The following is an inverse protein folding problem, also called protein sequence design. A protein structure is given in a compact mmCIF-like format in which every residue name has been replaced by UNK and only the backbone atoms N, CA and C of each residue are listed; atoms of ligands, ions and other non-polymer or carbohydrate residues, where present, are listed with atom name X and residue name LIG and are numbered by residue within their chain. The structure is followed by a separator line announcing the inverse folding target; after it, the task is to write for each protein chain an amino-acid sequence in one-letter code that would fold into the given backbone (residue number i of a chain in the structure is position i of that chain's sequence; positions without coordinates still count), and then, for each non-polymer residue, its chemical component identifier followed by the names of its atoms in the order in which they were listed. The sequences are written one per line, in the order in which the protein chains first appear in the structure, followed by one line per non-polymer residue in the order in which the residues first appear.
data_IF_238659549579
#
_entry.id   IF_238659549579
#
_cell.length_a   1.000
_cell.length_b   1.000
_cell.length_c   1.000
_cell.angle_alpha   90.00
_cell.angle_beta   90.00
_cell.angle_gamma   90.00
#
_symmetry.space_group_name_H-M   'P 1'
#
loop_
_entity.id
_entity.type
_entity.pdbx_description
1 polymer ?
#
# COMPACT_ATOMS: atom_id res chain seq x y z
N UNK A 1 5.78 6.94 1.38
CA UNK A 1 4.94 6.50 3.03
C UNK A 1 4.30 7.67 2.93
N UNK A 2 3.05 7.39 2.88
CA UNK A 2 1.74 8.20 2.94
C UNK A 2 2.19 8.64 4.37
N UNK A 3 1.30 9.77 4.92
CA UNK A 3 1.87 10.28 6.23
C UNK A 3 0.32 11.20 6.53
N UNK A 4 0.05 10.75 7.50
CA UNK A 4 -1.42 11.73 8.38
C UNK A 4 -1.61 13.02 8.17
N UNK A 5 -2.49 13.34 7.76
CA UNK A 5 -2.35 14.74 6.77
C UNK A 5 -3.68 15.85 7.20
N UNK A 6 -4.32 15.31 8.75
CA UNK A 6 -5.78 15.26 9.45
C UNK A 6 -4.95 17.09 10.00
N UNK A 7 -3.69 17.18 10.70
CA UNK A 7 -2.98 18.72 10.72
C UNK A 7 -2.36 19.22 10.23
N UNK A 8 -2.43 21.00 10.29
CA UNK A 8 -1.42 21.72 9.21
C UNK A 8 0.14 20.99 9.59
N UNK A 9 0.85 20.81 10.44
CA UNK A 9 1.75 20.32 10.71
C UNK A 9 2.44 19.68 10.07
N UNK A 10 0.92 18.67 10.07
CA UNK A 10 1.96 17.39 9.80
C UNK A 10 1.80 17.54 7.73
N UNK A 11 1.13 18.41 7.28
CA UNK A 11 0.95 18.61 5.69
C UNK A 11 2.60 19.58 5.24
N UNK A 12 2.57 20.46 6.39
CA UNK A 12 4.15 21.19 6.21
C UNK A 12 5.31 20.76 6.54
N UNK A 13 5.61 19.69 6.98
CA UNK A 13 6.64 18.35 7.51
C UNK A 13 6.37 17.88 6.27
N UNK A 14 5.67 17.36 5.02
CA UNK A 14 5.79 16.62 4.79
C UNK A 14 5.70 17.67 3.18
N UNK A 15 5.71 18.67 3.05
CA UNK A 15 5.52 19.61 1.81
C UNK A 15 4.67 19.48 1.24
N UNK A 16 3.03 19.08 1.28
CA UNK A 16 1.86 18.61 1.31
C UNK A 16 1.46 20.16 0.47
N UNK A 17 0.96 20.27 -0.99
CA UNK A 17 -0.15 21.76 -1.11
C UNK A 17 -0.76 21.74 -0.70
N UNK A 18 -1.77 22.79 -0.64
CA UNK A 18 -3.47 22.90 -0.44
C UNK A 18 -3.34 22.36 1.36
N UNK A 19 -4.62 22.68 1.88
CA UNK A 19 -5.00 22.91 3.51
C UNK A 19 -5.11 21.43 3.78
N UNK A 20 -5.07 21.49 5.02
CA UNK A 20 -5.05 20.38 6.18
C UNK A 20 -6.65 20.15 6.74
N UNK A 21 -7.02 19.06 7.23
CA UNK A 21 -8.61 18.58 7.14
C UNK A 21 -9.10 19.21 8.09
N UNK A 22 -8.33 19.90 8.96
CA UNK A 22 -8.55 20.59 9.94
C UNK A 22 -8.51 21.83 9.93
N UNK A 23 -7.59 22.86 8.44
CA UNK A 23 -8.25 24.05 8.35
C UNK A 23 -9.11 24.38 7.29
N UNK A 24 -9.86 22.92 6.92
CA UNK A 24 -11.11 22.88 6.12
C UNK A 24 -12.21 22.76 6.67
N UNK A 25 -11.93 22.47 8.62
CA UNK A 25 -13.33 22.09 9.52
C UNK A 25 -13.99 21.04 8.46
N UNK A 26 -12.83 19.55 8.19
CA UNK A 26 -13.36 18.68 7.76
C UNK A 26 -13.25 17.11 8.83
N UNK A 27 -13.84 16.48 9.53
CA UNK A 27 -13.04 15.05 9.98
C UNK A 27 -12.79 14.27 9.42
N UNK A 28 -12.11 13.25 9.75
CA UNK A 28 -11.74 12.43 9.10
C UNK A 28 -13.10 11.19 9.05
N UNK A 29 -13.58 9.98 8.15
CA UNK A 29 -14.39 9.46 7.80
C UNK A 29 -14.43 8.69 8.85
N UNK A 30 -15.30 8.23 9.61
CA UNK A 30 -15.21 7.69 11.12
C UNK A 30 -15.15 5.97 10.82
N UNK A 31 -16.19 5.76 9.65
CA UNK A 31 -15.48 4.07 9.35
C UNK A 31 -14.73 3.72 8.95
N UNK A 32 -13.72 4.53 8.06
CA UNK A 32 -12.40 4.35 7.19
C UNK A 32 -11.81 5.32 7.19
N UNK A 33 -11.60 6.36 7.42
CA UNK A 33 -10.26 7.34 7.69
C UNK A 33 -9.26 6.77 8.34
N UNK A 34 -8.05 6.92 8.83
CA UNK A 34 -6.67 6.46 8.91
C UNK A 34 -7.20 6.33 10.57
N UNK A 35 -7.59 7.21 11.18
CA UNK A 35 -7.80 7.12 12.58
C UNK A 35 -8.57 5.15 13.16
N UNK A 36 -9.92 5.53 12.33
CA UNK A 36 -10.60 4.44 12.02
C UNK A 36 -10.11 2.74 11.83
N UNK A 37 -9.10 3.11 10.61
CA UNK A 37 -8.54 2.10 10.46
C UNK A 37 -7.27 1.34 11.26
N UNK A 38 -6.44 2.76 12.22
CA UNK A 38 -5.67 1.87 12.83
C UNK A 38 -5.94 1.66 14.52
N UNK A 39 -7.14 1.62 14.44
CA UNK A 39 -8.10 1.42 15.96
C UNK A 39 -8.25 -0.30 15.16
N UNK A 40 -8.96 -0.48 14.16
CA UNK A 40 -9.36 -1.76 14.00
C UNK A 40 -8.01 -2.67 14.06
N UNK A 41 -6.81 -2.60 13.22
CA UNK A 41 -5.97 -3.08 13.44
C UNK A 41 -5.37 -2.80 14.63
N UNK A 42 -5.48 -2.32 15.44
CA UNK A 42 -4.59 -2.62 16.98
C UNK A 42 -5.77 -3.10 17.62
N UNK A 43 -7.11 -3.30 17.58
CA UNK A 43 -7.85 -4.24 18.03
C UNK A 43 -7.96 -5.78 17.72
N UNK A 44 -7.49 -5.67 16.41
CA UNK A 44 -7.20 -7.07 15.92
C UNK A 44 -6.21 -7.80 16.53
N UNK A 45 -4.71 -7.13 16.48
CA UNK A 45 -3.55 -7.32 16.87
C UNK A 45 -3.85 -7.76 18.64
N UNK A 46 -4.59 -7.07 19.68
CA UNK A 46 -4.80 -7.05 21.11
C UNK A 46 -5.72 -8.83 20.99
N UNK A 47 -6.42 -8.78 20.20
CA UNK A 47 -7.66 -9.76 19.99
C UNK A 47 -6.77 -11.02 19.87
N UNK A 48 -5.67 -11.16 18.63
CA UNK A 48 -4.85 -12.04 18.21
C UNK A 48 -3.90 -12.58 19.51
N UNK A 49 -3.50 -11.32 20.28
CA UNK A 49 -2.25 -11.71 21.08
C UNK A 49 -2.65 -12.26 22.45
N UNK A 50 -4.32 -11.78 22.61
CA UNK A 50 -4.66 -12.67 24.17
C UNK A 50 -5.61 -13.75 23.90
N UNK A 51 -5.63 -14.00 22.91
CA UNK A 51 -5.92 -15.69 22.33
C UNK A 51 -4.98 -16.64 22.40
N UNK A 52 -3.78 -15.99 22.32
CA UNK A 52 -2.79 -17.38 22.63
C UNK A 52 -2.76 -17.72 23.99
N UNK A 53 -2.68 -19.65 23.52
CA UNK A 53 -2.62 -20.00 24.93
C UNK A 53 -1.80 -19.88 25.92
N UNK A 54 -0.30 -19.10 25.40
CA UNK A 54 1.14 -18.95 26.45
C UNK A 54 1.01 -17.38 25.94
N UNK A 55 1.19 -16.76 26.80
CA UNK A 55 1.74 -14.81 26.31
C UNK A 55 2.79 -14.90 26.30
N UNK A 56 3.99 -15.30 26.73
CA UNK A 56 5.44 -15.50 26.78
C UNK A 56 5.42 -16.23 25.31
N UNK A 57 4.89 -17.05 24.55
CA UNK A 57 4.89 -17.41 23.38
C UNK A 57 4.24 -16.53 22.15
N UNK A 58 3.81 -15.56 22.67
CA UNK A 58 2.82 -14.31 21.54
C UNK A 58 3.81 -13.30 21.62
N UNK A 59 4.19 -13.08 20.48
CA UNK A 59 4.92 -11.76 19.95
C UNK A 59 4.31 -10.63 19.01
N UNK A 60 3.88 -9.90 19.47
CA UNK A 60 2.89 -9.09 18.86
C UNK A 60 3.70 -8.41 17.55
N UNK A 61 5.10 -8.45 17.30
CA UNK A 61 6.10 -8.11 16.05
C UNK A 61 5.58 -8.93 15.23
N UNK A 62 5.48 -10.54 15.26
CA UNK A 62 5.14 -11.53 14.07
C UNK A 62 3.45 -11.29 14.14
N UNK A 63 2.39 -11.43 15.18
CA UNK A 63 0.73 -11.06 14.68
C UNK A 63 1.28 -9.94 13.92
N UNK A 64 1.52 -8.95 14.29
CA UNK A 64 1.60 -7.70 13.12
C UNK A 64 2.11 -7.84 11.70
N UNK A 65 3.39 -8.70 11.80
CA UNK A 65 3.91 -9.12 10.00
C UNK A 65 2.94 -9.93 9.59
N UNK A 66 2.41 -10.92 9.85
CA UNK A 66 1.59 -11.90 9.71
C UNK A 66 0.31 -10.85 9.28
N UNK A 67 -0.67 -10.06 10.02
CA UNK A 67 -1.65 -9.02 9.37
C UNK A 67 -1.09 -8.37 8.20
N UNK A 68 -0.12 -7.96 8.28
CA UNK A 68 0.16 -6.94 7.07
C UNK A 68 0.55 -7.90 5.85
N UNK A 69 1.20 -9.33 5.86
CA UNK A 69 0.70 -9.89 4.85
C UNK A 69 -0.40 -10.56 4.14
N UNK A 70 -0.97 -10.12 4.85
CA UNK A 70 -2.66 -10.55 4.40
C UNK A 70 -2.94 -10.23 3.40
N UNK A 71 -2.68 -8.27 3.50
CA UNK A 71 -3.21 -6.92 2.81
C UNK A 71 -3.18 -7.62 1.63
N UNK A 72 -1.73 -7.44 1.21
CA UNK A 72 -1.47 -7.51 -0.62
C UNK A 72 -1.24 -9.09 -0.67
N UNK A 73 -1.47 -10.46 -0.25
CA UNK A 73 -1.40 -11.93 -0.36
C UNK A 73 -2.31 -11.80 -1.63
N UNK A 74 -1.31 -13.17 -2.18
CA UNK A 74 -2.22 -13.33 -4.27
C UNK A 74 -1.83 -11.85 -4.57
N UNK A 75 -1.59 -11.17 -4.74
CA UNK A 75 -0.85 -9.38 -5.57
C UNK A 75 0.37 -10.48 -5.98
N UNK A 76 0.68 -10.28 -7.59
CA UNK A 76 2.11 -10.29 -7.84
C UNK A 76 2.05 -9.24 -8.93
N UNK A 77 3.10 -7.92 -8.51
CA UNK A 77 3.37 -6.91 -8.66
C UNK A 77 4.39 -6.59 -9.73
N UNK A 78 4.22 -6.43 -10.94
CA UNK A 78 5.52 -5.59 -12.17
C UNK A 78 5.34 -4.07 -11.52
N UNK A 79 6.78 -3.41 -11.63
CA UNK A 79 6.82 -1.66 -12.00
C UNK A 79 6.97 -1.77 -13.03
N UNK A 80 6.59 -0.36 -13.55
CA UNK A 80 7.02 0.14 -14.72
C UNK A 80 7.28 1.94 -14.31
N UNK A 81 8.30 2.36 -15.11
CA UNK A 81 8.46 3.71 -14.65
C UNK A 81 8.37 4.37 -13.02
N UNK A 82 8.58 3.12 -12.42
CA UNK A 82 8.80 3.57 -11.01
C UNK A 82 10.03 3.87 -10.94
N UNK A 83 11.29 3.34 -10.91
CA UNK A 83 12.58 3.24 -10.94
C UNK A 83 13.24 4.04 -11.70
N UNK A 84 14.44 4.28 -11.63
CA UNK A 84 15.39 4.59 -12.98
C UNK A 84 15.20 3.74 -13.81
N UNK A 85 15.73 3.52 -15.12
CA UNK A 85 15.84 2.63 -16.20
C UNK A 85 17.04 2.22 -16.08
N UNK A 86 17.30 0.98 -15.67
CA UNK A 86 18.59 0.07 -15.45
C UNK A 86 18.97 0.43 -14.26
N UNK A 87 18.28 0.28 -12.97
CA UNK A 87 18.52 0.23 -11.85
C UNK A 87 18.91 -1.12 -11.38
N UNK A 88 19.78 -1.49 -11.14
CA UNK A 88 20.60 -2.82 -10.58
C UNK A 88 19.99 -3.51 -9.46
N UNK A 89 19.36 -2.86 -8.47
CA UNK A 89 18.69 -3.40 -7.31
C UNK A 89 17.25 -2.59 -6.92
N UNK A 90 16.14 -3.15 -8.38
CA UNK A 90 14.77 -2.59 -7.68
C UNK A 90 14.47 -2.87 -6.71
N UNK A 91 15.07 -4.30 -5.95
CA UNK A 91 14.04 -4.83 -4.85
C UNK A 91 14.55 -4.16 -3.83
N UNK A 92 15.64 -3.24 -4.06
CA UNK A 92 15.96 -2.81 -2.43
C UNK A 92 15.21 -0.84 -2.61
N UNK A 93 14.27 -0.94 -3.37
CA UNK A 93 13.71 0.06 -3.45
C UNK A 93 12.40 -0.10 -2.61
N UNK A 94 12.38 1.23 -1.70
CA UNK A 94 11.13 1.40 -0.49
C UNK A 94 10.01 1.16 -0.75
N UNK A 95 9.18 1.35 -2.03
CA UNK A 95 8.13 0.62 -2.18
C UNK A 95 8.03 -0.85 -2.79
N UNK A 96 9.18 -1.18 -3.48
CA UNK A 96 9.07 -2.83 -3.54
C UNK A 96 9.24 -3.42 -2.28
N UNK A 97 9.69 -3.23 -1.38
CA UNK A 97 10.02 -3.71 -0.16
C UNK A 97 8.76 -3.22 0.98
N UNK A 98 7.62 -2.72 0.92
CA UNK A 98 6.55 -2.41 1.32
C UNK A 98 5.61 -3.30 0.65
N UNK A 99 5.62 -3.41 -0.71
CA UNK A 99 4.83 -4.24 -1.33
C UNK A 99 4.81 -5.88 -0.46
N UNK A 100 6.35 -6.13 -0.80
CA UNK A 100 6.52 -7.40 -0.41
C UNK A 100 6.20 -7.68 1.32
N UNK A 101 6.64 -6.74 2.28
CA UNK A 101 5.95 -6.38 3.40
C UNK A 101 4.85 -7.30 3.59
N UNK A 102 3.89 -6.66 2.49
CA UNK A 102 2.77 -6.56 2.73
C UNK A 102 1.82 -7.71 2.15
N UNK A 103 2.79 -8.29 1.66
CA UNK A 103 2.80 -9.89 1.23
C UNK A 103 2.25 -10.21 -0.20
N UNK A 104 2.79 -8.79 -1.27
CA UNK A 104 2.72 -9.28 -2.49
C UNK A 104 4.11 -10.14 -2.93
N UNK A 105 3.94 -10.40 -3.85
CA UNK A 105 5.10 -10.58 -4.94
C UNK A 105 5.46 -9.94 -6.06
N UNK A 106 6.69 -9.49 -5.66
CA UNK A 106 7.40 -8.85 -6.77
C UNK A 106 8.16 -9.35 -7.66
N UNK A 107 7.96 -8.84 -9.25
CA UNK A 107 9.03 -9.59 -10.38
C UNK A 107 9.42 -7.93 -11.37
N UNK A 108 10.58 -8.27 -11.88
CA UNK A 108 10.69 -7.77 -13.03
C UNK A 108 10.15 -8.14 -14.52
N UNK A 109 10.16 -9.18 -14.19
CA UNK A 109 9.49 -10.04 -15.68
C UNK A 109 7.95 -9.74 -15.53
N UNK A 110 7.53 -9.70 -17.24
CA UNK A 110 6.10 -9.87 -17.16
C UNK A 110 5.78 -11.65 -17.41
N UNK A 111 4.87 -12.12 -16.84
CA UNK A 111 4.60 -13.54 -17.24
C UNK A 111 3.00 -13.90 -16.52
N UNK A 112 2.43 -14.97 -16.80
CA UNK A 112 1.18 -15.16 -16.96
C UNK A 112 0.22 -14.58 -14.93
N UNK A 113 1.53 -14.72 -14.18
CA UNK A 113 1.06 -14.94 -12.40
C UNK A 113 0.59 -13.62 -12.31
N UNK A 114 1.04 -12.57 -13.29
CA UNK A 114 1.39 -10.75 -12.62
C UNK A 114 -0.41 -10.35 -12.84
N UNK A 115 -0.57 -10.24 -11.62
CA UNK A 115 -1.84 -9.22 -11.15
C UNK A 115 -2.17 -7.99 -11.58
N UNK A 116 -1.01 -7.24 -11.56
CA UNK A 116 -1.14 -5.85 -11.09
C UNK A 116 0.52 -4.74 -11.66
N UNK A 117 0.11 -4.10 -12.83
CA UNK A 117 1.10 -3.33 -13.02
C UNK A 117 1.26 -1.64 -12.14
N UNK A 118 2.44 -1.67 -11.73
CA UNK A 118 2.14 0.02 -10.98
C UNK A 118 3.24 0.82 -11.77
N UNK A 119 2.38 1.69 -12.24
CA UNK A 119 2.67 2.61 -12.99
C UNK A 119 2.79 4.19 -12.76
N UNK A 120 3.41 4.89 -13.07
CA UNK A 120 3.22 6.69 -12.77
C UNK A 120 2.22 7.25 -14.12
N UNK A 121 2.69 6.41 -14.97
CA UNK A 121 1.87 7.10 -16.40
C UNK A 121 1.68 5.81 -17.72
N UNK A 122 0.84 5.93 -18.49
CA UNK A 122 0.52 4.77 -19.54
C UNK A 122 1.81 5.16 -20.79
N UNK A 123 1.37 4.13 -21.39
CA UNK A 123 2.68 4.01 -22.90
C UNK A 123 3.57 3.24 -22.54
N UNK A 124 3.70 2.52 -22.17
CA UNK A 124 4.76 1.58 -21.69
C UNK A 124 4.45 0.24 -22.17
N UNK A 125 5.11 -0.95 -23.05
CA UNK A 125 4.59 -1.92 -22.83
C UNK A 125 4.35 -2.79 -22.01
N UNK A 126 4.99 -3.10 -20.44
CA UNK A 126 3.85 -3.69 -19.44
C UNK A 126 2.78 -2.83 -19.14
N UNK A 127 2.29 -1.80 -19.54
CA UNK A 127 1.02 -1.02 -18.80
C UNK A 127 0.09 -1.78 -20.07
N UNK A 128 0.64 -1.86 -21.38
CA UNK A 128 -0.19 -1.60 -22.64
C UNK A 128 -0.32 -3.11 -22.64
N UNK A 129 0.58 -4.40 -22.10
CA UNK A 129 0.15 -5.94 -21.92
C UNK A 129 -1.18 -5.63 -20.87
N UNK A 130 -0.97 -4.98 -19.35
CA UNK A 130 -1.93 -5.40 -18.92
C UNK A 130 -3.26 -5.19 -19.45
N UNK A 131 -3.40 -3.57 -19.74
CA UNK A 131 -4.79 -3.07 -20.12
C UNK A 131 -4.97 -4.30 -21.31
N UNK A 132 -4.35 -4.97 -22.38
CA UNK A 132 -4.68 -6.10 -23.51
C UNK A 132 -4.96 -7.33 -22.23
N UNK A 133 -4.71 -7.32 -21.29
CA UNK A 133 -4.79 -8.88 -20.62
C UNK A 133 -6.21 -9.21 -19.38
N UNK A 134 -6.58 -7.47 -19.35
CA UNK A 134 -7.03 -7.26 -18.03
C UNK A 134 -6.99 -7.34 -16.78
N UNK A 135 -5.24 -7.28 -16.49
CA UNK A 135 -4.95 -7.25 -15.39
C UNK A 135 -4.83 -5.76 -15.09
N UNK A 136 -4.86 -5.20 -13.54
CA UNK A 136 -4.88 -3.86 -12.88
C UNK A 136 -3.58 -3.05 -13.56
N UNK A 137 -3.87 -1.84 -13.83
CA UNK A 137 -2.68 -0.71 -14.06
C UNK A 137 -3.20 0.34 -12.79
N UNK A 138 -2.46 0.31 -11.74
CA UNK A 138 -2.55 0.93 -10.42
C UNK A 138 -1.50 2.33 -10.44
N UNK A 139 -1.60 3.29 -9.98
CA UNK A 139 -0.46 4.45 -9.16
C UNK A 139 0.45 3.85 -8.41
N UNK A 140 1.88 4.01 -8.23
CA UNK A 140 2.21 3.67 -6.69
C UNK A 140 1.54 4.03 -5.46
N UNK A 141 0.77 4.76 -5.55
CA UNK A 141 -0.44 5.64 -4.65
C UNK A 141 -0.67 4.33 -3.93
N UNK A 142 -1.36 2.90 -4.74
CA UNK A 142 -2.18 2.23 -4.35
C UNK A 142 -1.19 1.24 -3.32
N UNK A 143 -0.50 0.65 -3.55
CA UNK A 143 0.92 0.29 -3.00
C UNK A 143 0.51 1.37 -1.22
N UNK A 144 1.37 1.95 -1.56
CA UNK A 144 0.94 3.17 0.07
C UNK A 144 0.01 3.27 0.84
N UNK A 145 -1.17 3.45 0.18
CA UNK A 145 -2.97 3.36 0.19
C UNK A 145 -3.09 2.40 1.27
N UNK A 146 -2.57 0.93 0.59
CA UNK A 146 -2.39 -0.32 1.31
C UNK A 146 -2.01 -0.44 2.62
N UNK A 147 -0.59 0.23 2.57
CA UNK A 147 -0.27 -0.19 3.44
C UNK A 147 -0.36 0.53 4.78
N UNK A 148 -0.98 2.12 4.63
CA UNK A 148 -1.68 3.36 5.40
C UNK A 148 -2.30 2.82 6.15
N UNK A 149 -3.73 2.33 5.39
CA UNK A 149 -4.43 1.54 5.78
C UNK A 149 -5.00 0.41 5.97
N UNK A 150 -3.86 0.07 6.62
CA UNK A 150 -3.79 -1.82 6.62
C UNK A 150 -5.05 -2.58 5.62
N UNK A 151 -5.02 -1.93 4.87
CA UNK A 151 -6.65 -2.80 4.08
C UNK A 151 -5.76 -2.79 2.87
N UNK A 152 -6.04 -3.36 1.71
CA UNK A 152 -6.10 -3.96 0.23
C UNK A 152 -6.89 -2.24 -0.29
N UNK A 153 -6.26 -1.42 -0.61
CA UNK A 153 -7.16 -0.48 -0.91
C UNK A 153 -7.53 -0.56 -2.84
N UNK A 154 -8.74 0.12 -3.31
CA UNK A 154 -9.66 0.03 -4.37
C UNK A 154 -8.45 0.15 -5.79
N UNK A 155 -8.48 -0.71 -6.52
CA UNK A 155 -7.65 -1.19 -7.70
C UNK A 155 -8.19 0.46 -8.49
N UNK A 156 -9.40 0.60 -8.41
CA UNK A 156 -10.18 1.61 -9.27
C UNK A 156 -10.02 3.23 -8.84
N UNK A 157 -9.60 3.28 -7.67
CA UNK A 157 -9.43 4.91 -6.96
C UNK A 157 -8.05 5.26 -7.34
N UNK A 158 -6.84 4.33 -7.73
CA UNK A 158 -5.79 4.38 -7.84
C UNK A 158 -5.31 3.91 -9.75
N UNK A 159 -6.50 3.70 -10.48
CA UNK A 159 -6.84 3.28 -11.88
C UNK A 159 -5.74 4.65 -12.20
N UNK A 160 -4.44 4.43 -13.35
CA UNK A 160 -3.39 5.64 -14.18
C UNK A 160 -4.71 6.52 -15.13
N UNK A 161 -5.43 7.17 -14.99
CA UNK A 161 -6.43 7.89 -16.47
C UNK A 161 -5.51 7.98 -17.77
N UNK A 162 -6.10 8.21 -18.28
CA UNK A 162 -5.45 8.79 -19.99
C UNK A 162 -5.28 10.19 -19.44
#
# INVERSE_FOLDING_TARGET
MIRYIYFPCSRRQFGLPGPSLLEIDHDERPEDGTLACSLAVIERIHQNFFTHHSLDEADVRNILASEQRNILAGCRIVFSRVFPVGEVHPHLHPLWQTAEQFGAVCTNQIDEQVTHVVANSLGTDKVNWALSTGRFVVHPGWVEASALLYRRASEQDFAIKP
#
